data_IF_038447159844
#
_entry.id   IF_038447159844
#
_cell.length_a   1.000
_cell.length_b   1.000
_cell.length_c   1.000
_cell.angle_alpha   90.00
_cell.angle_beta   90.00
_cell.angle_gamma   90.00
#
_symmetry.space_group_name_H-M   'P 1'
#
loop_
_entity.id
_entity.type
_entity.pdbx_description
1 polymer ?
#
# COMPACT_ATOMS: atom_id res chain seq x y z
N UNK A 1 28.64 -7.90 -12.14
CA UNK A 1 27.72 -8.16 -13.32
C UNK A 1 26.54 -8.75 -12.91
N UNK A 2 25.35 -7.44 -12.42
CA UNK A 2 24.31 -7.93 -11.58
C UNK A 2 23.37 -7.96 -12.84
N UNK A 3 23.09 -9.23 -13.13
CA UNK A 3 22.06 -9.25 -14.53
C UNK A 3 20.44 -9.25 -13.76
N UNK A 4 20.27 -7.94 -13.65
CA UNK A 4 18.26 -7.16 -13.35
C UNK A 4 17.62 -8.67 -14.59
N UNK A 5 17.12 -9.83 -14.20
CA UNK A 5 16.12 -10.14 -14.94
C UNK A 5 14.99 -9.16 -14.74
N UNK A 6 14.75 -8.22 -16.11
CA UNK A 6 13.52 -7.87 -16.32
C UNK A 6 12.50 -9.27 -16.60
N UNK A 7 12.18 -9.85 -15.79
CA UNK A 7 10.64 -10.76 -15.39
C UNK A 7 9.66 -9.88 -15.35
N UNK A 8 9.62 -8.68 -15.95
CA UNK A 8 8.22 -8.36 -16.16
C UNK A 8 6.45 -9.33 -16.35
N UNK A 9 7.10 -10.30 -14.97
CA UNK A 9 5.68 -10.81 -14.49
C UNK A 9 5.16 -9.91 -13.14
N UNK A 10 3.67 -9.60 -14.23
CA UNK A 10 2.83 -9.06 -13.00
C UNK A 10 2.47 -10.73 -12.83
N UNK A 11 2.60 -10.55 -11.06
CA UNK A 11 1.73 -11.64 -10.74
C UNK A 11 0.39 -11.68 -10.70
N UNK A 12 0.20 -12.19 -12.38
CA UNK A 12 -1.42 -12.04 -12.17
C UNK A 12 -2.39 -12.76 -11.78
N UNK A 13 -3.24 -12.33 -11.21
CA UNK A 13 -4.39 -13.34 -10.59
C UNK A 13 -5.20 -13.54 -11.58
N UNK A 14 -5.03 -14.91 -11.67
CA UNK A 14 -5.86 -15.25 -13.29
C UNK A 14 -6.99 -14.97 -13.42
N UNK A 15 -7.84 -14.54 -13.86
CA UNK A 15 -8.85 -14.14 -14.34
C UNK A 15 -9.83 -14.93 -13.61
N UNK A 16 -10.11 -16.11 -13.91
CA UNK A 16 -10.80 -17.13 -12.97
C UNK A 16 -11.03 -17.05 -11.14
N UNK A 17 -9.48 -16.66 -11.19
CA UNK A 17 -9.72 -16.22 -9.80
C UNK A 17 -10.28 -14.99 -9.15
N UNK A 18 -9.81 -14.02 -10.24
CA UNK A 18 -10.16 -12.27 -9.68
C UNK A 18 -12.00 -12.61 -9.89
N UNK A 19 -12.43 -13.47 -11.03
CA UNK A 19 -14.01 -13.33 -11.29
C UNK A 19 -14.66 -14.41 -9.44
N UNK A 20 -13.87 -15.48 -8.89
CA UNK A 20 -14.32 -15.92 -7.77
C UNK A 20 -14.08 -15.37 -6.79
N UNK A 21 -12.90 -14.40 -6.63
CA UNK A 21 -13.08 -12.84 -5.63
C UNK A 21 -14.27 -12.11 -5.88
N UNK A 22 -14.24 -11.54 -7.10
CA UNK A 22 -15.32 -10.75 -7.10
C UNK A 22 -16.72 -10.80 -7.03
N UNK A 23 -17.03 -11.95 -7.05
CA UNK A 23 -18.32 -12.39 -6.53
C UNK A 23 -18.94 -12.55 -5.38
N UNK A 24 -17.93 -12.71 -4.41
CA UNK A 24 -17.72 -12.51 -2.81
C UNK A 24 -17.72 -11.43 -2.47
N UNK A 25 -17.46 -10.12 -3.37
CA UNK A 25 -17.27 -8.57 -3.10
C UNK A 25 -18.75 -7.97 -2.56
N UNK A 26 -19.08 -7.43 -1.34
CA UNK A 26 -19.63 -6.22 -1.13
C UNK A 26 -20.03 -5.33 -2.13
N UNK A 27 -21.56 -4.48 -2.13
CA UNK A 27 -21.28 -4.04 -3.20
C UNK A 27 -20.50 -2.85 -3.58
N UNK A 28 -20.54 -2.01 -2.65
CA UNK A 28 -19.16 -1.44 -2.25
C UNK A 28 -18.17 -1.54 -2.82
N UNK A 29 -17.49 -2.68 -2.50
CA UNK A 29 -16.35 -3.42 -3.57
C UNK A 29 -16.13 -3.45 -4.62
N UNK A 30 -17.28 -3.42 -4.97
CA UNK A 30 -17.53 -3.65 -6.59
C UNK A 30 -17.38 -2.45 -7.40
N UNK A 31 -18.46 -1.49 -6.78
CA UNK A 31 -18.73 -0.10 -7.26
C UNK A 31 -17.06 0.96 -7.48
N UNK A 32 -16.38 0.75 -6.28
CA UNK A 32 -15.06 1.31 -6.34
C UNK A 32 -14.01 0.52 -6.92
N UNK A 33 -14.21 -0.84 -7.52
CA UNK A 33 -13.27 -1.17 -8.24
C UNK A 33 -13.76 -0.92 -9.98
N UNK A 34 -15.03 0.01 -9.91
CA UNK A 34 -15.61 -0.07 -11.12
C UNK A 34 -15.59 1.68 -11.19
N UNK A 35 -15.24 2.70 -10.41
CA UNK A 35 -16.01 4.21 -9.99
C UNK A 35 -14.78 4.78 -11.13
N UNK A 36 -14.88 5.76 -12.12
CA UNK A 36 -14.03 6.61 -12.63
C UNK A 36 -13.15 7.54 -11.43
N UNK A 37 -13.88 7.71 -10.27
CA UNK A 37 -13.13 8.29 -9.56
C UNK A 37 -11.81 7.37 -9.29
N UNK A 38 -11.75 6.25 -8.77
CA UNK A 38 -10.70 5.20 -8.50
C UNK A 38 -9.89 5.55 -9.16
N UNK A 39 -9.84 5.26 -10.63
CA UNK A 39 -9.02 5.10 -12.27
C UNK A 39 -8.19 7.06 -11.76
N UNK A 40 -9.42 7.51 -11.95
CA UNK A 40 -8.69 9.07 -11.57
C UNK A 40 -7.62 9.17 -10.29
N UNK A 41 -7.97 8.84 -9.49
CA UNK A 41 -7.35 8.53 -7.97
C UNK A 41 -5.77 8.24 -8.25
N UNK A 42 -5.53 7.09 -9.11
CA UNK A 42 -4.85 6.59 -9.24
C UNK A 42 -3.83 6.95 -10.30
N UNK A 43 -4.65 7.44 -11.49
CA UNK A 43 -3.78 8.39 -12.49
C UNK A 43 -3.03 9.43 -11.84
N UNK A 44 -3.58 10.32 -10.49
CA UNK A 44 -3.18 11.54 -10.23
C UNK A 44 -1.96 11.35 -9.41
N UNK A 45 -2.27 10.42 -8.63
CA UNK A 45 -0.89 10.16 -7.70
C UNK A 45 0.31 9.42 -8.65
N UNK A 46 -0.14 8.55 -9.83
CA UNK A 46 1.17 8.11 -10.57
C UNK A 46 1.56 9.02 -11.44
N UNK A 47 1.12 10.37 -11.86
CA UNK A 47 1.19 11.40 -12.34
C UNK A 47 2.58 12.48 -11.39
N UNK A 48 1.80 12.25 -10.27
CA UNK A 48 2.22 13.55 -9.24
C UNK A 48 3.88 12.93 -8.69
N UNK A 49 3.83 11.69 -8.83
CA UNK A 49 4.93 11.21 -8.31
C UNK A 49 6.42 10.59 -9.08
N UNK A 50 5.76 10.82 -11.01
CA UNK A 50 6.52 10.76 -11.72
C UNK A 50 6.63 9.59 -12.24
N UNK A 51 5.69 8.58 -11.90
CA UNK A 51 5.45 7.24 -12.16
C UNK A 51 4.28 6.76 -12.70
N UNK A 52 4.08 7.55 -13.55
CA UNK A 52 3.02 7.62 -14.99
C UNK A 52 3.03 6.18 -15.41
N UNK A 53 4.65 5.59 -16.17
CA UNK A 53 5.06 4.54 -16.92
C UNK A 53 4.96 3.42 -16.18
N UNK A 54 4.14 3.51 -14.69
CA UNK A 54 3.68 2.27 -14.26
C UNK A 54 2.83 1.88 -13.55
N UNK A 55 1.76 3.04 -14.31
CA UNK A 55 0.07 3.31 -14.10
C UNK A 55 -0.35 1.74 -14.62
N UNK A 56 -0.05 0.60 -15.39
CA UNK A 56 -0.85 -0.38 -15.41
C UNK A 56 -0.51 -1.22 -14.25
N UNK A 57 0.80 -1.46 -13.40
CA UNK A 57 0.83 -2.26 -12.75
C UNK A 57 0.49 -1.55 -10.92
N UNK A 58 0.54 -0.11 -10.93
CA UNK A 58 -0.01 0.29 -9.78
C UNK A 58 -1.59 -0.16 -10.04
N UNK A 59 -2.08 -0.08 -10.71
CA UNK A 59 -4.16 -0.23 -11.17
C UNK A 59 -4.28 -1.49 -10.62
N UNK A 60 -3.04 -2.65 -11.16
CA UNK A 60 -3.17 -3.98 -11.44
C UNK A 60 -3.18 -4.03 -9.72
N UNK A 61 -2.38 -4.31 -9.04
CA UNK A 61 -1.88 -4.20 -7.42
C UNK A 61 -3.28 -3.57 -6.74
N UNK A 62 -3.38 -2.16 -7.16
CA UNK A 62 -5.04 -1.76 -6.78
C UNK A 62 -6.24 -2.87 -6.63
N UNK A 63 -6.28 -3.27 -7.90
CA UNK A 63 -7.55 -4.14 -7.84
C UNK A 63 -6.82 -5.37 -7.16
N UNK A 64 -5.97 -5.96 -6.78
CA UNK A 64 -5.76 -6.99 -6.19
C UNK A 64 -6.00 -6.89 -4.49
N UNK A 65 -5.84 -5.65 -4.14
CA UNK A 65 -6.09 -4.79 -2.77
C UNK A 65 -7.61 -5.17 -2.71
N UNK A 66 -8.45 -4.38 -3.44
CA UNK A 66 -10.04 -4.03 -3.79
C UNK A 66 -10.82 -5.79 -3.79
N UNK A 67 -10.07 -6.58 -4.22
CA UNK A 67 -10.86 -7.70 -4.77
C UNK A 67 -10.03 -8.94 -3.18
N UNK A 68 -9.20 -8.22 -2.83
CA UNK A 68 -9.38 -8.95 -1.20
C UNK A 68 -8.16 -9.86 -1.54
N UNK A 69 -6.93 -10.09 -2.19
CA UNK A 69 -6.04 -10.69 -2.73
C UNK A 69 -4.91 -10.42 -2.40
N UNK A 70 -4.30 -9.11 -2.36
CA UNK A 70 -3.47 -8.43 -1.56
C UNK A 70 -3.78 -7.33 -0.35
N UNK A 71 -3.04 -7.66 0.69
CA UNK A 71 -4.00 -6.84 1.99
C UNK A 71 -3.29 -5.73 1.93
N UNK A 72 -3.66 -4.37 1.63
CA UNK A 72 -3.51 -2.58 1.66
C UNK A 72 -2.01 -2.31 2.28
N UNK A 73 -1.75 -3.21 3.27
CA UNK A 73 -0.55 -2.77 4.12
C UNK A 73 0.63 -3.27 3.47
N UNK A 74 0.61 -4.54 2.57
CA UNK A 74 1.45 -4.52 2.12
C UNK A 74 1.74 -4.57 0.78
N UNK A 75 1.16 -3.51 0.29
CA UNK A 75 0.92 -2.45 -1.21
C UNK A 75 2.50 -1.75 -0.73
N UNK A 76 2.71 -1.33 -0.25
CA UNK A 76 4.27 -0.63 0.05
C UNK A 76 5.33 -1.49 -0.62
N UNK A 77 5.44 -2.93 -0.24
CA UNK A 77 6.42 -3.89 0.23
C UNK A 77 6.39 -4.47 -1.38
N UNK A 78 5.08 -4.21 -2.18
CA UNK A 78 4.76 -5.59 -3.28
C UNK A 78 5.18 -4.70 -4.11
N UNK A 79 4.60 -3.23 -4.38
CA UNK A 79 5.54 -2.31 -5.24
C UNK A 79 6.80 -2.11 -5.30
N UNK A 80 7.32 -1.71 -4.30
CA UNK A 80 8.86 -2.20 -4.19
C UNK A 80 9.68 -3.43 -4.79
N UNK A 81 8.93 -4.51 -4.33
CA UNK A 81 9.71 -6.06 -5.33
C UNK A 81 9.40 -6.23 -6.62
N UNK A 82 8.24 -5.92 -6.91
CA UNK A 82 7.52 -6.52 -8.09
C UNK A 82 7.23 -4.97 -8.82
N UNK A 83 7.22 -4.11 -8.95
CA UNK A 83 7.04 -2.98 -9.74
C UNK A 83 9.00 -2.17 -9.96
N UNK A 84 9.49 -2.12 -8.81
CA UNK A 84 10.71 -2.08 -8.73
C UNK A 84 10.80 -0.78 -8.60
N UNK A 85 10.00 0.15 -7.62
CA UNK A 85 9.60 1.56 -7.15
C UNK A 85 11.02 1.82 -5.87
N UNK A 86 11.52 2.79 -5.54
CA UNK A 86 12.36 2.97 -4.32
C UNK A 86 10.93 2.28 -3.15
N UNK A 87 11.44 2.48 -2.13
CA UNK A 87 11.18 2.20 -0.87
C UNK A 87 10.30 3.34 -0.44
N UNK A 88 10.52 4.11 -0.48
CA UNK A 88 10.04 5.99 0.16
C UNK A 88 9.04 6.03 -0.72
N UNK A 89 9.06 6.24 -2.51
CA UNK A 89 8.38 6.34 -3.43
C UNK A 89 7.16 5.29 -3.15
N UNK A 90 7.32 4.14 -3.08
CA UNK A 90 6.27 3.00 -2.95
C UNK A 90 5.49 3.13 -1.21
N UNK A 91 5.92 3.28 -0.51
CA UNK A 91 5.30 3.51 0.48
C UNK A 91 4.64 4.95 0.32
N UNK A 92 5.20 6.08 -0.14
CA UNK A 92 4.41 7.46 -0.62
C UNK A 92 3.31 7.46 -1.66
N UNK A 93 2.99 6.39 -2.21
CA UNK A 93 2.29 5.79 -3.32
C UNK A 93 0.91 5.00 -2.66
N UNK A 94 1.39 4.60 -1.82
CA UNK A 94 0.59 3.36 -1.49
C UNK A 94 -0.06 4.47 0.14
N UNK A 95 0.17 5.26 0.74
CA UNK A 95 -0.46 6.09 1.58
C UNK A 95 -1.33 7.02 0.91
N UNK A 96 -1.00 7.73 -0.01
CA UNK A 96 -1.96 8.22 -0.91
C UNK A 96 -3.01 7.21 -1.80
N UNK A 97 -2.67 6.19 -1.97
CA UNK A 97 -3.80 4.98 -2.78
C UNK A 97 -5.08 4.79 -1.17
N UNK A 98 -4.38 4.59 -0.17
CA UNK A 98 -5.04 4.23 1.29
C UNK A 98 -5.74 5.75 1.24
N UNK A 99 -5.34 6.64 1.62
CA UNK A 99 -6.26 7.41 1.99
C UNK A 99 -7.18 8.13 0.74
N UNK A 100 -7.13 7.86 -0.88
CA UNK A 100 -7.78 8.44 -1.73
C UNK A 100 -8.92 7.35 -2.10
N UNK A 101 -8.64 6.63 -2.23
CA UNK A 101 -9.53 4.78 -2.38
C UNK A 101 -9.60 3.97 -1.12
N UNK A 102 -8.77 3.35 -0.57
CA UNK A 102 -8.82 2.46 0.59
C UNK A 102 -9.94 2.85 1.64
N UNK A 103 -9.12 3.87 1.90
CA UNK A 103 -10.14 5.24 3.34
C UNK A 103 -11.94 4.78 2.95
N UNK A 104 -12.26 4.88 2.04
CA UNK A 104 -13.64 5.00 1.43
C UNK A 104 -14.42 3.91 1.90
N UNK A 105 -13.71 2.64 1.02
CA UNK A 105 -14.06 1.30 1.60
C UNK A 105 -13.46 0.23 2.46
N UNK A 106 -12.40 1.09 3.29
CA UNK A 106 -11.89 0.19 5.04
C UNK A 106 -12.81 -0.65 5.66
N UNK A 107 -13.98 -0.34 5.76
CA UNK A 107 -14.71 -1.46 6.37
C UNK A 107 -15.41 -2.57 5.65
N UNK A 108 -15.47 -2.73 4.58
CA UNK A 108 -15.52 -3.50 3.88
C UNK A 108 -14.74 -4.64 3.42
N UNK A 109 -13.40 -4.21 3.21
CA UNK A 109 -12.17 -4.43 3.06
C UNK A 109 -11.88 -5.14 4.54
N UNK A 110 -11.87 -4.62 5.62
CA UNK A 110 -12.13 -5.08 6.93
C UNK A 110 -12.97 -5.90 7.30
N UNK A 111 -14.28 -6.08 6.78
CA UNK A 111 -14.83 -7.19 6.91
C UNK A 111 -14.56 -8.51 6.18
N UNK A 112 -14.15 -8.10 5.18
CA UNK A 112 -13.49 -9.07 3.95
C UNK A 112 -12.70 -9.98 4.81
N UNK A 113 -11.38 -9.07 5.42
CA UNK A 113 -10.42 -9.81 6.16
C UNK A 113 -10.56 -10.33 7.56
N UNK A 114 -11.57 -10.18 8.41
CA UNK A 114 -11.92 -10.50 9.59
C UNK A 114 -13.04 -11.60 9.58
N UNK A 115 -13.75 -12.17 8.17
CA UNK A 115 -14.52 -13.48 7.88
C UNK A 115 -13.36 -14.57 7.68
N UNK A 116 -11.98 -14.21 7.65
CA UNK A 116 -11.08 -15.22 7.80
C UNK A 116 -10.28 -14.75 9.37
N UNK A 117 -10.10 -14.75 10.03
CA UNK A 117 -9.25 -15.21 11.48
C UNK A 117 -7.93 -14.14 11.73
N UNK A 118 -8.15 -13.26 12.77
CA UNK A 118 -7.19 -13.00 13.47
C UNK A 118 -6.48 -11.57 13.04
N UNK A 119 -7.16 -10.42 13.04
CA UNK A 119 -6.36 -8.98 12.86
C UNK A 119 -6.86 -8.18 14.27
N UNK A 120 -6.86 -8.58 15.48
CA UNK A 120 -6.99 -7.54 16.62
C UNK A 120 -5.57 -7.87 17.24
N UNK A 121 -4.63 -8.32 15.88
CA UNK A 121 -3.17 -8.48 16.72
C UNK A 121 -2.21 -7.22 16.57
N UNK A 122 -2.85 -7.50 15.00
CA UNK A 122 -1.73 -6.22 14.11
C UNK A 122 -1.78 -4.83 14.79
N UNK A 123 -3.01 -4.63 14.71
CA UNK A 123 -3.38 -3.00 15.40
C UNK A 123 -2.61 -2.32 16.53
N UNK A 124 -2.46 -3.57 16.92
CA UNK A 124 -1.78 -3.07 18.39
C UNK A 124 -0.20 -2.80 18.77
N UNK A 125 0.49 -3.88 17.39
CA UNK A 125 2.02 -3.93 17.13
C UNK A 125 2.48 -3.10 16.30
N UNK A 126 1.69 -1.92 15.39
CA UNK A 126 1.93 -0.60 14.69
C UNK A 126 1.95 0.53 15.61
N UNK A 127 0.92 0.58 16.40
CA UNK A 127 1.13 1.71 17.45
C UNK A 127 2.58 1.46 18.12
N UNK A 128 3.19 0.05 19.30
CA UNK A 128 3.92 -0.28 19.69
C UNK A 128 5.42 0.28 19.00
N UNK A 129 5.31 0.19 17.61
CA UNK A 129 6.55 0.24 16.64
C UNK A 129 7.05 1.67 16.34
N UNK A 130 5.81 2.65 16.04
CA UNK A 130 6.09 3.39 15.78
C UNK A 130 6.32 4.84 17.03
N UNK A 131 6.02 4.65 18.15
CA UNK A 131 7.16 4.82 19.33
C UNK A 131 8.77 4.80 19.49
N UNK A 132 8.89 3.47 19.10
CA UNK A 132 10.53 3.25 19.15
C UNK A 132 11.54 3.93 17.99
N UNK A 133 10.61 4.21 17.28
CA UNK A 133 11.91 5.11 16.09
C UNK A 133 12.11 6.49 16.18
N UNK A 134 11.29 7.32 17.44
CA UNK A 134 11.50 8.68 17.49
C UNK A 134 12.37 9.05 18.77
N UNK A 135 13.20 7.85 19.10
CA UNK A 135 14.31 8.45 20.16
C UNK A 135 15.98 7.87 19.37
N UNK A 136 16.09 8.84 18.56
CA UNK A 136 17.58 8.74 18.59
C UNK A 136 18.20 9.63 19.53
N UNK A 137 19.24 9.17 20.59
CA UNK A 137 19.66 10.15 21.53
C UNK A 137 21.07 11.29 20.53
N UNK A 138 20.34 12.29 20.65
CA UNK A 138 21.15 13.68 19.97
C UNK A 138 22.28 13.46 21.56
N UNK A 139 23.19 13.61 21.25
CA UNK A 139 24.37 13.85 22.30
C UNK A 139 24.18 14.98 23.16
N UNK A 140 25.01 14.75 24.73
CA UNK A 140 24.94 15.97 25.26
C UNK A 140 26.18 16.64 25.14
N UNK A 141 25.94 17.89 24.43
CA UNK A 141 27.11 18.66 24.10
C UNK A 141 27.50 19.14 25.82
N UNK A 142 28.36 18.85 26.70
CA UNK A 142 28.70 19.56 28.01
C UNK A 142 29.70 20.62 27.02
N UNK A 143 29.78 22.03 27.80
CA UNK A 143 30.54 22.96 27.58
C UNK A 143 29.85 24.20 26.93
N UNK A 144 29.77 25.21 28.02
CA UNK A 144 29.82 26.74 28.05
C UNK A 144 30.50 27.44 28.84
N UNK A 145 31.58 27.95 29.10
CA UNK A 145 32.59 28.32 30.11
C UNK A 145 31.72 29.51 30.86
N UNK A 146 32.33 29.58 32.64
CA UNK A 146 32.23 30.13 33.25
C UNK A 146 31.91 32.24 32.66
N UNK A 147 31.30 32.60 32.96
CA UNK A 147 31.49 34.24 32.48
C UNK A 147 31.63 34.43 34.01
N UNK A 148 32.96 35.73 34.03
CA UNK A 148 33.35 36.39 35.05
C UNK A 148 32.37 36.62 36.49
#
# INVERSE_FOLDING_TARGET
>A
MIKYKHTNHMPTLSKEKFWELYKKLPQELQEALFAEETGNNIYDVCEKNDVAEKLSSIVGYTGQVLVGALPAENLAETLEKEVGLEYDLAKKISDELYRFIFHKVHNELDLLYRGGSETETIKKEIEETKIKIEATPTTPSKYREPIE
#
